data_IF_314218230425
#
_entry.id   IF_314218230425
#
_cell.length_a   1.000
_cell.length_b   1.000
_cell.length_c   1.000
_cell.angle_alpha   90.00
_cell.angle_beta   90.00
_cell.angle_gamma   90.00
#
_symmetry.space_group_name_H-M   'P 1'
#
loop_
_entity.id
_entity.type
_entity.pdbx_description
1 polymer ?
#
# COMPACT_ATOMS: atom_id res chain seq x y z
N UNK A 1 17.98 7.23 -18.33
CA UNK A 1 16.81 6.20 -18.10
C UNK A 1 15.38 6.73 -18.26
N UNK A 2 14.62 5.95 -17.99
CA UNK A 2 12.81 6.46 -18.65
C UNK A 2 12.63 7.12 -16.97
N UNK A 3 11.29 7.60 -16.94
CA UNK A 3 10.62 7.97 -15.73
C UNK A 3 9.31 6.70 -15.73
N UNK A 4 9.04 6.25 -16.23
CA UNK A 4 7.77 5.32 -16.65
C UNK A 4 8.54 3.85 -17.39
N UNK A 5 9.40 3.80 -17.97
CA UNK A 5 10.02 2.78 -18.38
C UNK A 5 11.31 2.48 -18.35
N UNK A 6 11.87 1.76 -17.61
CA UNK A 6 12.73 1.33 -16.85
C UNK A 6 13.44 2.14 -16.32
N UNK A 7 12.91 2.13 -14.86
CA UNK A 7 13.05 3.85 -14.17
C UNK A 7 14.80 3.60 -13.64
N UNK A 8 14.99 2.71 -13.51
CA UNK A 8 15.92 1.80 -13.10
C UNK A 8 15.92 1.72 -11.62
N UNK A 9 17.12 1.68 -10.00
CA UNK A 9 17.09 1.51 -9.26
C UNK A 9 17.68 2.74 -8.27
N UNK A 10 17.58 4.15 -8.61
CA UNK A 10 18.22 4.90 -7.49
C UNK A 10 17.34 4.91 -6.28
N UNK A 11 15.69 4.67 -6.59
CA UNK A 11 14.56 4.91 -5.80
C UNK A 11 14.65 3.72 -4.59
N UNK A 12 15.61 2.73 -4.93
CA UNK A 12 15.58 1.33 -3.97
C UNK A 12 17.23 1.28 -3.41
N UNK A 13 17.76 1.86 -4.13
CA UNK A 13 19.57 2.75 -3.65
C UNK A 13 19.82 3.43 -2.30
N UNK A 14 18.23 4.56 -2.88
CA UNK A 14 18.09 5.45 -1.25
C UNK A 14 17.24 4.60 -0.36
N UNK A 15 16.77 3.64 -0.33
CA UNK A 15 15.94 2.58 0.53
C UNK A 15 16.91 1.98 1.17
N UNK A 16 18.10 1.44 0.56
CA UNK A 16 19.01 0.46 1.24
C UNK A 16 20.30 0.74 1.73
N UNK A 17 20.24 2.10 1.59
CA UNK A 17 21.34 3.09 2.06
C UNK A 17 20.87 3.88 3.42
N UNK A 18 19.74 3.59 3.76
CA UNK A 18 19.31 3.73 4.90
C UNK A 18 19.15 3.39 5.97
N UNK A 19 19.55 4.26 7.39
CA UNK A 19 20.28 3.33 8.11
C UNK A 19 19.48 2.33 9.02
N UNK A 20 17.77 2.81 8.87
CA UNK A 20 17.02 2.09 9.50
C UNK A 20 16.34 0.96 8.22
N UNK A 21 17.02 0.98 6.88
CA UNK A 21 16.54 -0.12 6.54
C UNK A 21 16.47 -2.04 6.43
N UNK A 22 15.26 -2.11 7.03
CA UNK A 22 15.17 -4.17 6.99
C UNK A 22 14.56 -4.56 5.68
N UNK A 23 15.47 -5.72 5.47
CA UNK A 23 15.28 -6.35 4.53
C UNK A 23 13.95 -7.20 4.24
N UNK A 24 13.11 -6.63 3.39
CA UNK A 24 11.71 -7.43 2.89
C UNK A 24 12.10 -7.90 1.57
N UNK A 25 13.49 -8.60 1.03
CA UNK A 25 13.31 -8.90 -0.41
C UNK A 25 13.23 -10.16 -0.94
N UNK A 26 12.86 -11.00 1.01
CA UNK A 26 12.02 -12.27 0.39
C UNK A 26 10.84 -11.76 -0.33
N UNK A 27 10.10 -10.56 -0.23
CA UNK A 27 8.65 -10.48 -1.03
C UNK A 27 8.74 -11.01 -2.33
N UNK A 28 10.28 -10.48 -3.14
CA UNK A 28 10.44 -10.96 -4.52
C UNK A 28 10.28 -12.12 -5.03
N UNK A 29 10.39 -13.58 -3.97
CA UNK A 29 10.43 -14.63 -4.25
C UNK A 29 8.68 -14.99 -4.35
N UNK A 30 7.84 -14.59 -3.46
CA UNK A 30 6.17 -14.51 -3.83
C UNK A 30 6.21 -14.00 -5.29
N UNK A 31 6.73 -12.93 -5.53
CA UNK A 31 6.35 -12.39 -6.72
C UNK A 31 6.58 -13.31 -8.16
N UNK A 32 8.50 -13.51 -8.16
CA UNK A 32 8.72 -14.66 -9.02
C UNK A 32 8.05 -16.15 -9.39
N UNK A 33 7.33 -16.50 -7.93
CA UNK A 33 6.51 -17.93 -8.40
C UNK A 33 5.26 -17.35 -8.89
N UNK A 34 4.75 -16.60 -9.06
CA UNK A 34 3.51 -15.82 -9.98
C UNK A 34 3.73 -15.51 -11.27
N UNK A 35 4.96 -15.25 -11.73
CA UNK A 35 4.99 -14.69 -13.24
C UNK A 35 4.85 -15.99 -13.79
N UNK A 36 4.17 -15.30 -15.11
CA UNK A 36 4.16 -16.53 -16.24
C UNK A 36 2.98 -17.03 -15.70
N UNK A 37 2.46 -17.12 -14.75
CA UNK A 37 1.37 -17.69 -14.56
C UNK A 37 -0.39 -17.19 -14.45
N UNK A 38 -1.31 -18.03 -14.20
CA UNK A 38 -2.39 -17.37 -14.15
C UNK A 38 -2.38 -16.86 -12.57
N UNK A 39 -1.65 -16.00 -11.55
CA UNK A 39 -1.74 -15.36 -10.48
C UNK A 39 -0.77 -14.89 -10.59
N UNK A 40 -0.15 -13.87 -11.88
CA UNK A 40 1.05 -13.34 -12.36
C UNK A 40 0.29 -11.37 -12.07
N UNK A 41 -1.08 -11.48 -11.23
CA UNK A 41 -1.15 -10.26 -10.96
C UNK A 41 -1.62 -10.47 -9.55
N UNK A 42 -0.78 -9.31 -8.99
CA UNK A 42 -0.78 -9.05 -7.18
C UNK A 42 -0.87 -7.40 -7.21
N UNK A 43 -1.99 -7.98 -5.98
CA UNK A 43 -2.35 -6.05 -5.12
C UNK A 43 -2.43 -6.20 -3.68
N UNK A 44 -1.11 -5.74 -3.42
CA UNK A 44 -0.72 -5.77 -2.09
C UNK A 44 -1.49 -4.41 -1.32
N UNK A 45 -1.72 -4.32 -0.62
CA UNK A 45 -2.86 -3.39 -0.18
C UNK A 45 -1.75 -3.06 1.36
N UNK A 46 -1.57 -1.66 2.39
CA UNK A 46 -0.96 -1.42 3.28
C UNK A 46 -1.36 -0.14 3.82
N UNK A 47 -1.62 0.50 4.61
CA UNK A 47 -1.84 2.19 5.51
C UNK A 47 -0.87 2.17 5.18
N UNK A 48 -1.08 3.95 5.26
CA UNK A 48 -0.22 4.87 5.03
C UNK A 48 1.58 4.92 5.81
N UNK A 49 2.65 5.19 4.82
CA UNK A 49 3.63 4.61 5.71
C UNK A 49 4.52 3.15 5.72
N UNK A 50 3.40 2.42 5.47
CA UNK A 50 3.77 1.27 5.28
C UNK A 50 4.91 0.16 4.08
N UNK A 51 5.74 1.31 4.24
CA UNK A 51 6.78 0.89 3.44
C UNK A 51 6.31 0.46 1.54
N UNK A 52 5.41 1.11 0.79
CA UNK A 52 4.82 1.05 -0.21
C UNK A 52 5.63 0.97 -1.61
N UNK A 53 5.56 2.47 -1.74
CA UNK A 53 7.04 3.01 -2.82
C UNK A 53 8.29 2.55 -2.54
N UNK A 54 8.54 2.11 -1.16
CA UNK A 54 10.22 0.84 -1.35
C UNK A 54 9.63 -0.38 -1.43
N UNK A 55 8.82 -0.89 -1.64
CA UNK A 55 8.72 -2.24 -2.24
C UNK A 55 8.31 -2.22 -3.87
N UNK A 56 7.68 -1.28 -4.43
CA UNK A 56 7.20 -0.92 -5.51
C UNK A 56 8.82 -0.57 -6.11
N UNK A 57 9.53 0.32 -5.74
CA UNK A 57 11.07 0.48 -6.36
C UNK A 57 11.87 -0.79 -6.38
N UNK A 58 11.93 -1.08 -5.37
CA UNK A 58 12.73 -2.23 -4.96
C UNK A 58 12.30 -3.60 -6.24
N UNK A 59 11.15 -4.05 -6.36
CA UNK A 59 10.74 -4.63 -7.46
C UNK A 59 11.32 -4.13 -9.23
N UNK A 60 10.74 -3.50 -8.94
CA UNK A 60 11.51 -2.20 -10.36
C UNK A 60 12.94 -2.11 -10.62
N UNK A 61 13.47 -2.12 -9.46
CA UNK A 61 14.98 -2.32 -9.60
C UNK A 61 15.44 -3.71 -10.17
N UNK A 62 14.55 -4.69 -9.41
CA UNK A 62 14.76 -6.03 -9.27
C UNK A 62 14.90 -6.97 -10.70
N UNK A 63 13.16 -6.11 -11.30
CA UNK A 63 13.31 -6.68 -12.42
C UNK A 63 13.63 -6.39 -13.83
N UNK A 64 14.18 -4.58 -13.89
CA UNK A 64 13.97 -3.54 -14.76
C UNK A 64 15.52 -4.22 -15.58
N UNK A 65 15.18 -4.06 -16.77
CA UNK A 65 16.24 -4.53 -17.68
C UNK A 65 17.18 -3.57 -18.16
N UNK A 66 16.69 -2.63 -17.88
CA UNK A 66 17.23 -0.47 -17.96
C UNK A 66 18.63 -0.33 -16.95
N UNK A 67 18.65 -1.28 -16.05
CA UNK A 67 19.90 -1.31 -14.66
C UNK A 67 20.73 -2.34 -14.70
N UNK A 68 21.66 -2.44 -13.56
CA UNK A 68 22.41 -3.63 -13.32
C UNK A 68 22.17 -3.56 -11.80
N UNK A 69 21.68 -3.96 -11.12
CA UNK A 69 20.90 -3.83 -9.66
C UNK A 69 21.62 -5.33 -8.73
N UNK A 70 22.68 -5.90 -9.37
CA UNK A 70 23.20 -7.04 -8.69
C UNK A 70 23.86 -7.16 -7.42
N UNK A 71 24.80 -5.73 -7.07
CA UNK A 71 25.62 -5.26 -5.98
C UNK A 71 24.25 -4.60 -5.10
N UNK A 72 23.20 -4.24 -5.42
CA UNK A 72 22.08 -3.49 -4.90
C UNK A 72 21.32 -4.76 -3.86
N UNK A 73 21.26 -5.68 -4.89
CA UNK A 73 20.70 -6.78 -3.66
C UNK A 73 21.83 -7.99 -3.18
N UNK A 74 22.96 -7.72 -2.97
CA UNK A 74 23.83 -8.82 -2.31
C UNK A 74 23.85 -8.28 -1.00
N UNK A 75 23.79 -9.71 -0.35
CA UNK A 75 24.07 -10.24 0.83
C UNK A 75 22.12 -10.08 1.66
N UNK A 76 21.28 -9.35 0.52
CA UNK A 76 20.19 -10.16 0.88
C UNK A 76 19.21 -11.05 0.84
N UNK A 77 17.90 -11.19 1.11
CA UNK A 77 17.34 -12.47 1.23
C UNK A 77 17.41 -13.23 -0.11
N UNK A 78 16.93 -12.16 -0.79
CA UNK A 78 16.86 -12.91 -2.54
C UNK A 78 17.97 -13.20 -2.79
N UNK A 79 19.09 -13.09 -2.64
CA UNK A 79 20.33 -13.16 -3.31
C UNK A 79 20.30 -15.34 -2.79
N UNK A 80 19.38 -15.61 -1.96
CA UNK A 80 19.79 -16.73 -1.81
C UNK A 80 18.93 -17.68 -2.53
N UNK A 81 17.98 -17.00 -3.24
CA UNK A 81 16.84 -17.89 -3.98
C UNK A 81 17.11 -18.31 -4.95
N UNK A 82 16.63 -19.48 -4.98
CA UNK A 82 17.23 -19.94 -6.93
C UNK A 82 16.65 -18.67 -8.05
N UNK A 83 15.80 -18.79 -7.62
CA UNK A 83 14.83 -17.75 -8.65
C UNK A 83 15.49 -16.17 -9.08
N UNK A 84 16.61 -15.93 -7.92
CA UNK A 84 17.34 -14.58 -8.42
C UNK A 84 17.29 -14.16 -9.15
N UNK A 85 18.88 -15.30 -10.47
CA UNK A 85 19.22 -15.22 -11.26
C UNK A 85 18.90 -15.46 -12.70
N UNK A 86 17.31 -16.03 -12.33
CA UNK A 86 16.38 -16.09 -13.41
C UNK A 86 15.59 -14.99 -14.20
N UNK A 87 15.26 -13.63 -12.78
CA UNK A 87 14.76 -12.70 -13.19
C UNK A 87 15.14 -11.46 -13.20
N UNK A 88 16.40 -11.42 -12.15
CA UNK A 88 17.12 -10.07 -11.79
C UNK A 88 17.14 -9.16 -13.10
N UNK A 89 17.34 -8.37 -13.52
CA UNK A 89 17.49 -7.67 -14.62
C UNK A 89 16.92 -7.70 -15.79
N UNK A 90 15.71 -9.43 -16.05
CA UNK A 90 15.55 -9.40 -17.34
C UNK A 90 14.14 -9.09 -18.40
N UNK A 91 13.74 -8.15 -16.95
CA UNK A 91 12.39 -7.02 -18.00
C UNK A 91 11.76 -5.83 -18.32
N UNK A 92 11.64 -5.62 -19.19
CA UNK A 92 10.98 -4.33 -19.38
C UNK A 92 9.88 -4.31 -18.27
N UNK A 93 10.57 -2.99 -17.37
CA UNK A 93 9.63 -2.77 -16.31
C UNK A 93 8.57 -1.21 -17.13
N UNK A 94 7.20 -1.22 -16.39
CA UNK A 94 6.38 0.36 -16.76
C UNK A 94 6.06 0.19 -14.74
N UNK A 95 6.84 1.25 -14.66
CA UNK A 95 6.19 2.03 -13.17
C UNK A 95 5.70 3.00 -13.15
N UNK A 96 4.31 2.95 -12.92
CA UNK A 96 3.54 4.32 -12.62
C UNK A 96 2.81 4.86 -11.43
N UNK A 97 2.52 6.06 -11.05
CA UNK A 97 1.93 6.52 -9.57
C UNK A 97 1.62 7.75 -9.74
N UNK A 98 -0.12 7.70 -9.28
CA UNK A 98 -0.66 8.68 -9.40
C UNK A 98 -0.09 10.01 -8.47
N UNK A 99 0.17 10.11 -8.03
CA UNK A 99 1.15 11.53 -7.00
C UNK A 99 1.39 12.69 -7.97
N UNK A 100 2.27 12.40 -9.03
CA UNK A 100 3.09 13.47 -9.60
C UNK A 100 1.71 14.24 -10.46
N UNK A 101 0.69 13.06 -11.26
CA UNK A 101 -0.58 13.75 -12.00
C UNK A 101 -1.50 14.40 -11.23
N UNK A 102 -2.17 14.07 -9.96
CA UNK A 102 -2.86 14.51 -8.78
C UNK A 102 -2.14 15.92 -8.42
N UNK A 103 -0.73 16.29 -8.51
CA UNK A 103 -0.04 17.28 -7.81
C UNK A 103 0.24 18.42 -8.88
N UNK A 104 0.52 17.72 -10.17
CA UNK A 104 0.35 18.98 -11.26
C UNK A 104 -0.42 19.81 -11.39
N UNK A 105 -1.03 20.68 -11.26
CA UNK A 105 -1.98 21.86 -11.51
C UNK A 105 -2.19 22.41 -12.70
N UNK A 106 -0.90 21.86 -14.02
CA UNK A 106 -1.41 21.60 -15.14
C UNK A 106 -2.25 21.08 -15.32
N UNK A 107 -2.57 19.77 -15.11
CA UNK A 107 -2.95 18.44 -15.17
C UNK A 107 -4.79 19.13 -14.26
N UNK A 108 -5.52 19.12 -15.73
CA UNK A 108 -6.80 19.26 -15.09
C UNK A 108 -7.50 17.51 -14.81
N UNK A 109 -8.69 17.41 -13.85
CA UNK A 109 -8.78 16.17 -12.88
C UNK A 109 -9.41 15.16 -14.42
N UNK A 110 -10.22 16.35 -15.05
CA UNK A 110 -10.64 14.76 -16.21
C UNK A 110 -9.91 14.49 -17.41
N UNK A 111 -8.28 14.93 -17.51
CA UNK A 111 -7.27 14.69 -18.31
C UNK A 111 -6.19 14.10 -17.68
N UNK A 112 -6.34 13.25 -16.58
CA UNK A 112 -5.36 12.70 -15.87
C UNK A 112 -5.10 11.55 -16.56
N UNK A 113 -6.20 10.26 -16.98
CA UNK A 113 -5.80 9.07 -17.40
C UNK A 113 -4.87 9.38 -18.49
N UNK A 114 -5.87 10.04 -19.76
CA UNK A 114 -5.51 10.34 -20.89
C UNK A 114 -3.79 11.29 -21.09
N UNK A 115 -3.51 11.80 -20.03
CA UNK A 115 -1.97 12.67 -19.31
C UNK A 115 -1.10 11.59 -18.87
N UNK A 116 -1.53 10.22 -18.59
CA UNK A 116 -0.52 9.27 -18.07
C UNK A 116 -0.65 8.38 -19.06
N UNK A 117 -1.96 7.87 -19.97
CA UNK A 117 -1.35 7.21 -21.25
C UNK A 117 -0.19 7.71 -22.11
N UNK A 118 -0.66 9.00 -22.73
CA UNK A 118 0.22 9.44 -23.61
C UNK A 118 1.92 9.53 -22.77
N UNK A 119 1.98 9.99 -21.76
CA UNK A 119 3.71 9.98 -21.30
C UNK A 119 4.46 8.96 -21.32
N UNK A 120 2.76 7.63 -21.16
CA UNK A 120 4.12 6.22 -21.27
C UNK A 120 4.04 6.04 -22.66
N UNK A 121 3.15 6.23 -24.15
CA UNK A 121 3.60 5.99 -24.74
C UNK A 121 4.66 6.84 -25.28
N UNK A 122 4.97 8.31 -25.07
CA UNK A 122 5.48 8.94 -25.98
C UNK A 122 7.47 8.36 -24.92
N UNK A 123 7.21 7.50 -24.19
CA UNK A 123 8.66 6.54 -23.77
C UNK A 123 8.59 5.47 -24.10
N UNK A 124 7.66 4.98 -24.48
CA UNK A 124 7.77 3.71 -25.56
C UNK A 124 8.60 3.56 -27.03
N UNK A 125 7.99 5.12 -27.56
CA UNK A 125 8.46 5.13 -28.39
C UNK A 125 9.60 5.53 -28.45
N UNK A 126 10.12 6.00 -27.16
CA UNK A 126 11.55 6.66 -27.30
C UNK A 126 12.30 5.29 -26.85
N UNK A 127 11.97 4.44 -25.91
CA UNK A 127 12.41 3.52 -25.72
C UNK A 127 12.58 2.09 -27.17
N UNK A 128 11.93 2.25 -28.03
CA UNK A 128 11.52 0.94 -28.86
C UNK A 128 11.23 1.69 -30.11
N UNK A 129 12.40 2.27 -30.83
CA UNK A 129 12.28 3.17 -32.07
C UNK A 129 12.17 2.28 -33.26
N UNK A 130 12.73 1.37 -32.95
CA UNK A 130 12.35 -0.72 -34.41
C UNK A 130 10.86 -0.44 -34.10
N UNK A 131 10.13 -0.51 -33.38
CA UNK A 131 9.12 -0.80 -33.29
C UNK A 131 7.89 -0.50 -33.97
N UNK A 132 7.01 -0.74 -34.60
CA UNK A 132 5.73 0.41 -35.61
C UNK A 132 4.83 0.61 -34.55
N UNK A 133 5.18 1.91 -33.52
CA UNK A 133 3.99 2.48 -32.56
C UNK A 133 4.13 3.79 -32.91
N UNK A 134 2.69 4.45 -32.59
CA UNK A 134 2.32 6.05 -32.48
C UNK A 134 1.46 6.44 -31.78
N UNK A 135 1.97 8.02 -31.22
CA UNK A 135 1.20 8.71 -30.34
C UNK A 135 0.16 8.33 -30.21
N UNK A 136 -1.11 7.89 -31.78
CA UNK A 136 -2.58 7.79 -31.56
C UNK A 136 -2.50 6.06 -31.16
N UNK A 137 -1.30 5.33 -31.14
CA UNK A 137 -2.49 4.19 -30.91
C UNK A 137 -2.93 4.09 -29.55
N UNK A 138 -3.36 3.21 -28.98
CA UNK A 138 -3.76 2.87 -27.77
C UNK A 138 -2.56 2.23 -26.66
N UNK A 139 -2.43 2.05 -25.46
CA UNK A 139 -1.01 1.96 -25.07
C UNK A 139 -1.24 0.39 -25.06
N UNK A 140 -2.31 -0.68 -24.87
CA UNK A 140 -2.42 -2.00 -25.33
C UNK A 140 -1.86 -2.09 -26.37
N UNK A 141 -1.91 -1.82 -27.53
CA UNK A 141 -1.52 -1.86 -29.11
C UNK A 141 -0.02 -1.60 -29.00
N UNK A 142 0.47 -0.61 -28.31
CA UNK A 142 2.00 -0.69 -28.28
C UNK A 142 2.65 -1.31 -27.33
N UNK A 143 2.32 -2.41 -26.38
CA UNK A 143 2.54 -3.09 -25.60
C UNK A 143 2.34 -4.47 -26.45
N UNK A 144 1.25 -4.94 -27.03
CA UNK A 144 1.74 -5.81 -27.88
C UNK A 144 2.68 -5.72 -29.14
N UNK A 145 2.50 -4.99 -29.99
CA UNK A 145 3.98 -4.49 -31.04
C UNK A 145 4.75 -4.86 -30.32
N UNK A 146 5.73 -4.23 -29.07
CA UNK A 146 6.65 -4.18 -28.70
C UNK A 146 7.00 -5.66 -28.50
N UNK A 147 6.17 -5.96 -27.53
CA UNK A 147 6.49 -7.64 -27.08
C UNK A 147 6.98 -8.75 -28.23
N UNK A 148 5.72 -8.28 -29.24
CA UNK A 148 5.91 -9.23 -30.44
C UNK A 148 7.47 -9.29 -30.62
N UNK A 149 7.69 -7.63 -31.12
CA UNK A 149 9.66 -7.38 -31.17
C UNK A 149 10.67 -7.93 -30.64
N UNK A 150 10.39 -7.96 -29.49
CA UNK A 150 11.53 -8.11 -28.31
C UNK A 150 11.51 -9.43 -28.05
N UNK A 151 10.29 -9.80 -28.08
CA UNK A 151 10.13 -11.58 -27.76
C UNK A 151 10.33 -11.86 -25.82
N UNK A 152 9.75 -10.44 -25.68
CA UNK A 152 9.82 -10.41 -24.03
C UNK A 152 8.53 -9.73 -23.54
N UNK A 153 8.21 -9.65 -22.31
CA UNK A 153 6.62 -9.68 -21.83
C UNK A 153 7.24 -8.55 -21.02
N UNK A 154 6.54 -7.20 -20.46
CA UNK A 154 6.48 -6.40 -19.51
C UNK A 154 5.86 -6.97 -17.68
N UNK A 155 6.44 -6.51 -16.94
CA UNK A 155 6.26 -5.96 -15.53
C UNK A 155 5.38 -5.13 -15.58
N UNK A 156 4.27 -4.80 -14.83
CA UNK A 156 4.11 -3.45 -14.52
C UNK A 156 3.77 -3.50 -13.17
N UNK A 157 4.00 -2.10 -12.38
CA UNK A 157 4.24 -1.65 -11.09
C UNK A 157 3.39 -0.49 -11.46
N UNK A 158 2.20 -0.16 -10.09
CA UNK A 158 1.47 0.81 -9.77
C UNK A 158 1.65 1.49 -8.56
N UNK A 159 2.18 2.49 -7.76
CA UNK A 159 1.84 2.74 -6.94
C UNK A 159 1.19 3.54 -6.56
N UNK A 160 0.09 3.60 -5.39
CA UNK A 160 -0.83 4.60 -5.00
C UNK A 160 -1.83 4.09 -5.99
N UNK A 161 -2.28 3.07 -6.30
CA UNK A 161 -3.59 3.07 -7.46
C UNK A 161 -4.75 3.80 -6.83
N UNK A 162 -4.93 3.21 -5.24
CA UNK A 162 -5.98 3.60 -4.85
C UNK A 162 -6.68 5.44 -4.79
N UNK A 163 -5.72 5.93 -5.17
CA UNK A 163 -5.45 7.50 -4.52
C UNK A 163 -6.20 8.31 -5.44
N UNK A 164 -6.56 7.94 -6.57
CA UNK A 164 -8.13 8.99 -7.34
C UNK A 164 -9.54 8.32 -6.45
N UNK A 165 -9.54 7.30 -6.32
CA UNK A 165 -10.26 6.97 -5.48
C UNK A 165 -10.69 8.00 -4.04
N UNK A 166 -9.46 8.19 -3.49
CA UNK A 166 -9.33 8.73 -2.13
C UNK A 166 -9.33 9.98 -2.06
N UNK A 167 -9.00 10.68 -3.67
CA UNK A 167 -8.92 12.38 -3.43
C UNK A 167 -9.54 13.03 -3.94
N UNK A 168 -10.35 12.24 -5.10
CA UNK A 168 -11.47 12.47 -6.21
C UNK A 168 -12.73 11.53 -6.03
N UNK A 169 -12.74 11.34 -4.70
CA UNK A 169 -14.21 10.71 -4.39
C UNK A 169 -15.26 11.06 -5.16
N UNK A 170 -15.42 12.14 -4.95
CA UNK A 170 -16.78 12.75 -5.89
C UNK A 170 -17.39 12.85 -7.75
N UNK A 171 -15.52 12.58 -8.27
CA UNK A 171 -15.64 12.35 -9.66
C UNK A 171 -15.76 11.36 -9.96
N UNK A 172 -17.09 10.81 -10.34
CA UNK A 172 -17.65 9.35 -10.51
C UNK A 172 -16.62 9.31 -12.13
N UNK A 173 -16.64 10.39 -12.76
CA UNK A 173 -16.46 10.17 -14.51
C UNK A 173 -14.59 9.64 -14.25
N UNK A 174 -13.98 10.62 -13.28
CA UNK A 174 -12.68 10.42 -13.49
C UNK A 174 -12.09 8.62 -12.82
N UNK A 175 -13.02 8.42 -11.99
CA UNK A 175 -12.66 7.01 -11.56
C UNK A 175 -13.55 6.31 -11.99
N UNK A 176 -14.61 5.83 -13.31
CA UNK A 176 -14.53 5.14 -14.27
C UNK A 176 -13.37 5.03 -15.20
N UNK A 177 -13.30 6.20 -16.11
CA UNK A 177 -11.89 6.45 -16.85
C UNK A 177 -10.82 5.91 -16.27
N UNK A 178 -10.42 5.90 -15.00
CA UNK A 178 -9.31 5.09 -14.84
C UNK A 178 -9.26 3.79 -13.99
N UNK A 179 -10.88 3.25 -13.91
CA UNK A 179 -10.78 1.75 -14.04
C UNK A 179 -11.08 1.33 -15.05
N UNK A 180 -11.13 1.73 -16.33
CA UNK A 180 -11.45 0.93 -17.72
C UNK A 180 -9.95 1.31 -18.30
N UNK A 181 -9.14 2.39 -18.44
CA UNK A 181 -7.69 2.19 -18.42
C UNK A 181 -6.92 1.06 -17.92
N UNK A 182 -7.29 0.89 -16.25
CA UNK A 182 -6.62 -1.01 -15.69
C UNK A 182 -7.35 -1.68 -15.94
N UNK A 183 -8.42 -1.81 -16.67
CA UNK A 183 -9.03 -2.42 -17.49
C UNK A 183 -8.80 -3.33 -18.73
N UNK A 184 -7.93 -2.28 -19.29
CA UNK A 184 -7.33 -2.23 -20.63
C UNK A 184 -6.27 -2.66 -20.29
N UNK A 185 -5.40 -2.38 -19.44
CA UNK A 185 -4.11 -3.24 -19.24
C UNK A 185 -3.59 -4.64 -18.51
N UNK A 186 -4.85 -4.86 -17.89
CA UNK A 186 -5.03 -5.91 -16.97
C UNK A 186 -5.82 -7.30 -17.47
N UNK A 187 -7.30 -6.74 -18.30
CA UNK A 187 -8.32 -7.69 -18.85
C UNK A 187 -7.81 -8.05 -19.98
N UNK A 188 -8.45 -9.41 -20.77
CA UNK A 188 -8.31 -9.54 -21.95
C UNK A 188 -7.89 -10.82 -22.42
N UNK A 189 -7.67 -11.63 -23.48
CA UNK A 189 -7.24 -12.86 -23.74
C UNK A 189 -5.70 -12.68 -24.47
N UNK A 190 -5.27 -11.14 -24.75
CA UNK A 190 -4.14 -10.65 -24.95
C UNK A 190 -3.13 -10.20 -24.29
N UNK A 191 -3.46 -10.21 -22.59
CA UNK A 191 -2.68 -10.07 -21.18
C UNK A 191 -1.49 -11.31 -21.58
N UNK A 192 -1.77 -12.27 -21.59
CA UNK A 192 -0.80 -13.54 -21.36
C UNK A 192 0.58 -13.11 -22.71
N UNK A 193 0.38 -12.08 -23.91
CA UNK A 193 0.90 -12.20 -24.87
C UNK A 193 2.08 -10.87 -24.61
N UNK A 194 1.82 -10.03 -23.35
CA UNK A 194 2.59 -8.85 -23.39
C UNK A 194 2.85 -8.70 -21.70
N UNK A 195 2.15 -9.23 -20.86
CA UNK A 195 2.37 -9.20 -19.20
C UNK A 195 2.97 -10.52 -19.03
N UNK A 196 4.35 -10.02 -17.72
CA UNK A 196 5.04 -11.08 -17.65
C UNK A 196 4.33 -11.58 -15.85
N UNK A 197 4.15 -10.13 -15.42
CA UNK A 197 2.92 -9.71 -13.97
C UNK A 197 3.04 -8.45 -13.86
N UNK A 198 2.08 -8.18 -12.91
CA UNK A 198 1.82 -7.11 -12.33
C UNK A 198 1.80 -6.83 -10.81
N UNK A 199 2.35 -6.05 -10.55
CA UNK A 199 2.41 -5.53 -8.84
C UNK A 199 1.65 -3.99 -9.15
N UNK A 200 0.28 -4.09 -8.14
CA UNK A 200 -0.06 -3.08 -7.98
C UNK A 200 -0.18 -2.83 -6.12
N UNK A 201 0.12 -1.72 -5.69
CA UNK A 201 0.02 -1.26 -4.03
C UNK A 201 -1.13 -0.42 -4.16
N UNK A 202 -1.48 0.11 -2.70
CA UNK A 202 -2.30 1.08 -2.46
C UNK A 202 -2.62 0.86 -1.36
N UNK A 203 -3.28 1.93 -0.53
CA UNK A 203 -4.46 2.13 1.20
C UNK A 203 -5.38 0.68 1.11
N UNK A 204 -6.37 0.94 -0.09
CA UNK A 204 -7.83 0.19 -0.12
C UNK A 204 -7.16 -0.61 -1.05
N UNK A 205 -7.92 -2.04 -0.52
CA UNK A 205 -8.12 -3.46 -1.49
C UNK A 205 -9.35 -2.69 -2.60
N UNK A 206 -9.45 -3.58 -3.92
CA UNK A 206 -9.75 -2.87 -5.42
C UNK A 206 -11.53 -3.09 -5.07
N UNK A 207 -12.12 -2.37 -5.75
CA UNK A 207 -13.55 -1.73 -5.47
C UNK A 207 -13.84 -2.81 -6.45
N UNK A 208 -15.52 -2.93 -5.81
CA UNK A 208 -16.33 -3.83 -6.46
C UNK A 208 -17.21 -2.66 -7.46
N UNK A 209 -17.19 -2.49 -8.39
CA UNK A 209 -18.80 -1.83 -9.10
C UNK A 209 -19.59 -3.26 -9.87
N UNK A 210 -20.41 -2.83 -9.53
CA UNK A 210 -21.74 -3.48 -10.40
C UNK A 210 -21.69 -5.11 -10.40
N UNK A 211 -21.58 -5.45 -8.83
CA UNK A 211 -21.79 -7.29 -8.95
C UNK A 211 -20.49 -7.59 -9.79
N UNK A 212 -19.41 -7.00 -10.11
CA UNK A 212 -18.36 -7.53 -10.48
C UNK A 212 -16.61 -7.05 -9.73
N UNK A 213 -15.86 -7.88 -9.68
CA UNK A 213 -14.38 -6.87 -9.08
C UNK A 213 -13.89 -6.29 -9.76
N UNK A 214 -13.64 -4.87 -9.84
CA UNK A 214 -13.41 -4.06 -11.25
C UNK A 214 -12.08 -4.98 -11.66
N UNK A 215 -11.01 -5.51 -11.36
CA UNK A 215 -10.13 -6.03 -11.33
C UNK A 215 -9.52 -7.58 -11.09
N UNK A 216 -10.71 -8.20 -10.84
CA UNK A 216 -11.26 -9.77 -10.75
C UNK A 216 -9.53 -10.66 -10.61
N UNK A 217 -8.75 -10.46 -11.91
CA UNK A 217 -7.45 -11.26 -11.96
C UNK A 217 -6.71 -10.56 -11.32
N UNK A 218 -6.78 -9.57 -9.96
CA UNK A 218 -5.51 -9.67 -9.19
C UNK A 218 -6.33 -10.26 -8.38
N UNK A 219 -5.24 -10.94 -7.54
CA UNK A 219 -5.17 -11.20 -6.11
C UNK A 219 -4.73 -10.57 -4.84
N UNK A 220 -5.45 -10.28 -4.44
CA UNK A 220 -5.72 -9.26 -3.09
C UNK A 220 -4.91 -9.85 -2.24
N UNK A 221 -3.59 -9.23 -1.30
CA UNK A 221 -3.09 -9.59 0.07
C UNK A 221 -3.59 -7.87 1.02
N UNK A 222 -4.10 -8.45 2.05
CA UNK A 222 -4.48 -6.89 2.64
C UNK A 222 -4.35 -6.41 3.88
N UNK A 223 -4.73 -5.83 4.79
CA UNK A 223 -4.75 -5.98 6.37
C UNK A 223 -6.18 -6.81 7.10
N UNK A 224 -6.73 -7.41 5.95
CA UNK A 224 -8.04 -8.57 6.61
C UNK A 224 -7.01 -10.01 6.67
N UNK A 225 -6.21 -9.88 5.47
CA UNK A 225 -5.91 -11.78 4.86
C UNK A 225 -4.44 -11.16 4.38
N UNK A 226 -3.14 -10.94 4.58
CA UNK A 226 -2.16 -10.77 4.11
C UNK A 226 -1.20 -12.16 3.53
N UNK A 227 -1.70 -12.99 3.58
CA UNK A 227 -1.46 -14.43 3.30
C UNK A 227 0.00 -14.19 3.63
N UNK A 228 1.05 -15.22 2.41
CA UNK A 228 2.24 -15.34 2.97
C UNK A 228 3.09 -13.44 2.54
N UNK A 229 2.45 -12.85 2.50
CA UNK A 229 2.87 -11.26 2.52
C UNK A 229 3.16 -10.51 3.42
N UNK A 230 2.65 -11.01 4.81
CA UNK A 230 2.47 -10.72 5.96
C UNK A 230 4.15 -9.99 6.44
N UNK A 231 4.68 -10.33 6.66
CA UNK A 231 6.09 -9.77 7.21
C UNK A 231 6.68 -8.92 6.16
N UNK A 232 5.84 -8.46 5.29
CA UNK A 232 6.81 -7.57 4.25
C UNK A 232 5.85 -6.10 4.23
N UNK A 233 4.99 -6.59 5.13
CA UNK A 233 3.73 -5.13 5.46
C UNK A 233 4.70 -4.44 5.94
N UNK A 234 5.20 -3.92 7.34
CA UNK A 234 5.62 -3.14 8.02
C UNK A 234 7.04 -3.72 8.56
N UNK A 235 7.34 -3.12 9.56
CA UNK A 235 8.25 -3.54 10.38
C UNK A 235 8.03 -4.88 11.59
N UNK A 236 8.40 -5.90 11.32
CA UNK A 236 8.48 -7.08 12.42
C UNK A 236 8.93 -6.56 13.70
N UNK A 237 8.75 -7.13 14.29
CA UNK A 237 8.92 -7.26 16.08
C UNK A 237 10.68 -7.41 16.10
N UNK A 238 11.20 -8.28 15.45
CA UNK A 238 12.85 -8.46 15.30
C UNK A 238 13.25 -6.87 14.46
N UNK A 239 12.49 -6.58 13.69
CA UNK A 239 13.53 -4.86 12.60
C UNK A 239 13.11 -3.89 14.19
N UNK A 240 12.48 -4.12 14.72
CA UNK A 240 12.48 -2.91 15.75
C UNK A 240 13.16 -2.94 16.95
N UNK A 241 13.56 -3.92 17.09
CA UNK A 241 14.48 -4.87 18.05
C UNK A 241 16.12 -4.48 17.42
N UNK A 242 16.12 -5.15 16.14
CA UNK A 242 17.32 -4.63 15.75
C UNK A 242 17.71 -2.97 15.50
N UNK A 243 16.80 -2.51 15.49
CA UNK A 243 16.60 -0.86 15.01
C UNK A 243 16.88 0.13 16.87
N UNK A 244 16.20 -0.84 17.75
CA UNK A 244 16.52 -0.68 18.96
C UNK A 244 17.90 -0.64 19.08
N UNK A 245 18.47 -1.92 19.07
CA UNK A 245 19.83 -1.39 19.48
C UNK A 245 20.87 -1.05 18.34
N UNK A 246 20.66 -0.42 17.38
CA UNK A 246 21.47 0.49 16.74
C UNK A 246 21.45 1.50 17.35
N UNK A 247 20.30 2.65 18.11
CA UNK A 247 20.02 3.68 18.40
C UNK A 247 19.52 3.55 19.86
N UNK A 248 21.03 3.53 21.15
CA UNK A 248 20.86 3.80 22.47
C UNK A 248 19.98 4.34 23.02
N UNK A 249 19.12 5.41 22.58
CA UNK A 249 18.23 6.30 23.09
C UNK A 249 16.75 5.88 23.12
N UNK A 250 16.32 4.39 21.88
CA UNK A 250 15.13 4.04 21.90
C UNK A 250 14.97 2.78 22.49
N UNK A 251 14.22 2.72 23.85
CA UNK A 251 13.05 1.46 24.55
C UNK A 251 12.32 1.09 23.85
N UNK A 252 13.26 -0.34 23.28
CA UNK A 252 12.09 -1.42 22.53
C UNK A 252 10.40 -1.53 23.49
N UNK A 253 10.69 -1.07 24.86
CA UNK A 253 9.30 -1.20 25.44
C UNK A 253 8.29 -0.21 25.17
N UNK A 254 8.95 1.33 24.82
CA UNK A 254 8.13 2.42 24.77
C UNK A 254 7.99 2.16 23.64
N UNK A 255 8.46 1.73 22.53
CA UNK A 255 8.36 1.47 21.13
C UNK A 255 7.23 0.08 20.79
N UNK A 256 7.03 -0.86 21.67
CA UNK A 256 6.18 -1.68 21.62
C UNK A 256 4.29 -1.14 22.06
N UNK A 257 4.74 -0.06 23.29
CA UNK A 257 3.72 0.10 23.93
C UNK A 257 3.10 1.66 22.53
N UNK A 258 3.97 2.23 22.18
CA UNK A 258 3.04 3.26 20.95
C UNK A 258 3.25 2.73 19.68
N UNK A 259 3.66 1.56 19.38
CA UNK A 259 3.79 1.33 17.92
C UNK A 259 3.10 -0.24 17.59
N UNK A 260 3.04 -1.16 18.37
CA UNK A 260 2.76 -2.26 18.38
C UNK A 260 1.25 -2.24 18.49
N UNK A 261 0.18 -3.37 17.69
CA UNK A 261 -0.67 -3.60 17.52
C UNK A 261 -1.00 -3.98 16.99
N UNK A 262 -0.93 -4.04 15.48
CA UNK A 262 -1.45 -5.11 14.09
C UNK A 262 -0.76 -6.27 14.71
N UNK A 263 -1.45 -7.10 14.41
CA UNK A 263 -1.21 -8.65 14.40
C UNK A 263 -1.23 -9.45 13.43
N UNK A 264 -0.71 -9.82 12.04
CA UNK A 264 -0.66 -10.60 10.88
C UNK A 264 -0.41 -11.65 10.66
N UNK A 265 -1.18 -12.62 11.40
CA UNK A 265 -1.95 -14.22 11.39
C UNK A 265 -0.05 -14.81 11.44
N UNK A 266 0.86 -15.59 10.21
CA UNK A 266 2.06 -15.83 10.88
C UNK A 266 3.14 -14.81 10.33
N UNK A 267 3.00 -13.85 10.48
CA UNK A 267 4.27 -12.87 11.03
C UNK A 267 3.81 -12.04 12.47
N UNK A 268 3.16 -12.40 12.97
CA UNK A 268 2.81 -11.61 14.11
C UNK A 268 2.61 -10.06 13.84
N UNK A 269 3.42 -9.88 15.07
CA UNK A 269 3.17 -8.23 15.57
C UNK A 269 4.19 -7.14 14.11
N UNK A 270 3.47 -6.51 13.94
CA UNK A 270 3.68 -5.35 12.72
C UNK A 270 3.70 -4.31 13.32
N UNK A 271 4.47 -3.17 13.24
CA UNK A 271 4.80 -1.50 13.56
C UNK A 271 4.82 -0.99 12.31
N UNK A 272 4.30 0.01 12.46
CA UNK A 272 4.50 1.87 11.19
C UNK A 272 5.39 1.94 10.91
N UNK A 273 6.33 2.01 9.99
CA UNK A 273 7.80 1.95 9.39
C UNK A 273 8.34 2.95 10.16
N UNK A 274 7.56 4.20 9.37
CA UNK A 274 8.09 5.89 9.60
C UNK A 274 7.99 6.44 11.06
N UNK A 275 6.77 5.96 11.93
CA UNK A 275 6.88 5.93 13.73
C UNK A 275 7.73 5.23 14.24
N UNK A 276 8.43 4.45 14.22
CA UNK A 276 9.48 3.49 14.06
C UNK A 276 10.95 4.47 13.83
N UNK A 277 10.74 4.29 12.62
CA UNK A 277 12.15 5.76 11.93
C UNK A 277 12.08 7.25 12.76
N UNK A 278 10.87 8.06 13.10
CA UNK A 278 11.17 8.93 13.52
C UNK A 278 11.55 8.58 15.47
N UNK A 279 10.94 7.85 16.41
CA UNK A 279 10.99 7.99 16.90
C UNK A 279 12.62 7.30 17.79
N UNK A 280 13.02 6.35 17.34
CA UNK A 280 14.23 5.64 17.44
C UNK A 280 15.29 6.53 17.73
N UNK A 281 16.22 7.40 17.14
CA UNK A 281 17.16 8.27 17.07
C UNK A 281 17.08 9.31 17.84
N UNK A 282 15.75 9.56 17.95
CA UNK A 282 15.94 10.55 19.51
C UNK A 282 15.35 9.93 21.06
N UNK A 283 14.72 8.84 20.85
CA UNK A 283 13.67 8.24 21.96
C UNK A 283 13.12 8.73 22.26
N UNK A 284 11.90 9.80 21.68
CA UNK A 284 10.92 10.41 21.28
C UNK A 284 9.75 9.74 20.99
N UNK A 285 8.71 8.94 22.25
CA UNK A 285 7.38 8.69 21.80
C UNK A 285 6.19 9.69 21.43
N UNK A 286 5.50 9.99 20.15
CA UNK A 286 4.84 10.63 19.95
C UNK A 286 3.69 10.02 18.70
N UNK A 287 2.54 11.08 18.62
CA UNK A 287 2.11 10.33 17.48
C UNK A 287 2.52 11.66 15.70
N UNK A 288 3.22 10.21 15.11
CA UNK A 288 3.88 10.64 14.12
C UNK A 288 2.88 10.90 12.79
N UNK A 289 2.13 10.05 12.94
CA UNK A 289 1.08 9.90 11.98
C UNK A 289 0.12 10.78 12.24
N UNK A 290 0.06 11.43 10.87
CA UNK A 290 -0.77 12.62 10.55
C UNK A 290 -2.50 12.35 10.30
N UNK A 291 -3.27 12.52 10.82
CA UNK A 291 -4.53 12.12 9.76
C UNK A 291 -4.72 12.69 8.18
N UNK A 292 -5.63 11.23 7.46
CA UNK A 292 -5.89 11.30 6.23
C UNK A 292 -7.07 11.84 5.79
N UNK A 293 -6.86 12.53 4.89
CA UNK A 293 -8.68 12.82 4.24
C UNK A 293 -9.79 12.11 4.22
N UNK A 294 -8.85 11.01 3.94
CA UNK A 294 -10.37 9.40 4.12
C UNK A 294 -10.52 9.36 5.63
N UNK A 295 -9.81 9.16 6.37
CA UNK A 295 -10.16 9.24 7.95
C UNK A 295 -11.29 10.57 8.30
N UNK A 296 -11.00 12.12 8.23
CA UNK A 296 -11.86 12.68 8.02
C UNK A 296 -13.40 12.47 7.30
N UNK A 297 -13.43 12.07 6.44
CA UNK A 297 -14.62 11.69 5.81
C UNK A 297 -15.32 10.56 6.65
N UNK A 298 -14.55 9.55 7.18
CA UNK A 298 -15.38 8.77 8.05
C UNK A 298 -15.57 9.21 9.51
N UNK A 299 -15.30 10.45 10.03
CA UNK A 299 -15.11 10.97 11.08
C UNK A 299 -16.70 11.54 11.51
N UNK A 300 -17.43 12.30 10.00
CA UNK A 300 -18.68 12.51 10.11
C UNK A 300 -19.91 10.87 10.70
N UNK A 301 -19.76 9.35 9.93
CA UNK A 301 -20.45 8.90 10.36
C UNK A 301 -20.17 8.30 12.15
N UNK A 302 -18.80 8.68 12.64
CA UNK A 302 -18.65 8.37 13.81
C UNK A 302 -19.09 9.06 14.81
N UNK A 303 -19.47 10.38 14.34
CA UNK A 303 -19.86 11.92 15.02
C UNK A 303 -21.52 11.53 14.93
N UNK A 304 -22.25 11.11 14.14
CA UNK A 304 -23.62 10.88 13.70
C UNK A 304 -23.89 9.20 14.26
N UNK A 305 -23.14 8.55 14.68
CA UNK A 305 -22.84 7.07 15.74
C UNK A 305 -23.83 6.13 14.98
N UNK A 306 -23.66 6.09 13.42
CA UNK A 306 -23.92 5.28 12.80
C UNK A 306 -23.71 4.14 13.25
N UNK A 307 -25.14 3.07 13.19
CA UNK A 307 -25.76 1.80 13.98
C UNK A 307 -24.75 1.58 15.46
N UNK A 308 -24.15 2.62 16.20
CA UNK A 308 -23.92 2.25 17.66
C UNK A 308 -22.29 2.89 17.32
N UNK A 309 -21.68 2.91 15.91
CA UNK A 309 -19.69 3.73 15.66
C UNK A 309 -19.56 4.08 16.76
N UNK A 310 -20.16 5.50 17.15
CA UNK A 310 -19.29 5.80 18.35
C UNK A 310 -19.36 5.02 19.46
N UNK A 311 -19.86 4.20 19.93
CA UNK A 311 -20.02 3.46 21.42
C UNK A 311 -19.16 2.20 20.86
N UNK A 312 -19.07 1.76 19.62
CA UNK A 312 -17.69 0.86 19.49
C UNK A 312 -16.29 1.24 19.38
N UNK A 313 -16.12 2.80 18.98
CA UNK A 313 -15.11 3.53 19.52
C UNK A 313 -14.56 3.69 20.54
N UNK A 314 -15.79 4.07 21.24
CA UNK A 314 -15.64 4.62 22.33
C UNK A 314 -14.44 3.19 23.19
N UNK A 315 -15.81 1.89 23.17
CA UNK A 315 -14.69 0.80 23.50
C UNK A 315 -13.66 0.41 23.74
N UNK A 316 -13.29 0.68 21.80
CA UNK A 316 -11.94 0.20 21.95
C UNK A 316 -10.64 1.37 22.38
N UNK A 317 -11.40 2.19 22.68
CA UNK A 317 -10.72 3.06 23.60
C UNK A 317 -10.66 3.03 24.97
N UNK A 318 -11.16 1.99 25.41
CA UNK A 318 -11.34 1.66 26.83
C UNK A 318 -10.39 0.60 26.77
N UNK A 319 -10.23 0.07 25.80
CA UNK A 319 -9.31 -1.16 25.16
C UNK A 319 -10.31 -2.93 25.21
N UNK A 320 -11.09 -2.52 24.89
CA UNK A 320 -12.44 -3.68 24.57
C UNK A 320 -11.97 -3.47 22.74
N UNK A 321 -12.49 -4.69 22.48
CA UNK A 321 -12.18 -5.13 21.09
C UNK A 321 -14.09 -5.66 20.77
N UNK A 322 -14.25 -5.68 19.25
CA UNK A 322 -15.16 -4.94 18.95
C UNK A 322 -15.64 -6.11 17.69
N UNK A 323 -16.88 -6.88 17.94
CA UNK A 323 -16.98 -7.67 16.44
C UNK A 323 -17.30 -6.79 15.06
N UNK A 324 -17.02 -7.28 13.89
CA UNK A 324 -16.82 -6.56 12.82
C UNK A 324 -16.94 -7.94 11.73
N UNK A 325 -17.97 -7.37 11.17
CA UNK A 325 -18.26 -8.42 10.01
C UNK A 325 -17.62 -7.95 8.55
N UNK A 326 -16.69 -8.08 7.81
CA UNK A 326 -15.99 -7.72 6.89
C UNK A 326 -16.76 -8.05 5.01
N UNK A 327 -17.48 -9.03 5.73
CA UNK A 327 -17.80 -9.61 4.26
C UNK A 327 -18.52 -9.01 3.54
N UNK A 328 -19.67 -8.21 3.57
CA UNK A 328 -20.91 -6.97 2.87
C UNK A 328 -19.65 -5.93 2.34
N UNK A 329 -18.35 -5.53 3.11
CA UNK A 329 -17.52 -4.24 2.26
C UNK A 329 -17.08 -4.39 0.85
N UNK A 330 -17.71 -3.42 -0.26
CA UNK A 330 -17.35 -3.15 -1.67
C UNK A 330 -16.27 -2.77 -1.78
N UNK A 331 -15.63 -1.82 -0.78
CA UNK A 331 -14.17 -0.63 -0.87
C UNK A 331 -14.70 0.63 -1.70
N UNK A 332 -15.79 0.86 -1.85
CA UNK A 332 -15.96 1.80 -2.13
C UNK A 332 -16.68 3.21 -1.13
N UNK A 333 -15.85 4.05 -0.97
CA UNK A 333 -16.19 5.04 -0.02
C UNK A 333 -17.72 5.52 -0.12
N UNK A 334 -18.65 5.44 -0.66
CA UNK A 334 -19.94 6.05 -0.84
C UNK A 334 -21.06 5.97 -0.45
N UNK A 335 -21.69 4.44 -0.38
CA UNK A 335 -21.15 3.32 -0.44
C UNK A 335 -20.51 2.52 1.06
N UNK A 336 -20.88 3.85 2.14
CA UNK A 336 -20.76 3.35 3.29
C UNK A 336 -21.96 3.57 3.78
N UNK A 337 -22.99 2.50 4.06
CA UNK A 337 -23.73 1.80 4.24
C UNK A 337 -24.09 1.59 6.38
N UNK A 338 -23.08 0.88 6.63
CA UNK A 338 -23.49 0.25 8.00
C UNK A 338 -22.00 0.77 9.01
N UNK A 339 -21.88 0.75 10.11
CA UNK A 339 -20.71 0.92 10.90
C UNK A 339 -19.82 -0.36 10.62
N UNK A 340 -19.63 -1.67 10.12
CA UNK A 340 -19.14 -2.39 9.46
C UNK A 340 -17.69 -2.24 8.53
N UNK A 341 -18.88 -1.33 7.59
CA UNK A 341 -18.07 -0.57 6.94
C UNK A 341 -17.11 0.24 7.16
N UNK A 342 -17.28 1.38 7.73
CA UNK A 342 -16.30 2.34 8.61
C UNK A 342 -15.33 1.45 9.24
N UNK A 343 -15.54 0.41 10.00
CA UNK A 343 -14.79 0.08 10.87
C UNK A 343 -13.34 -0.92 9.80
N UNK A 344 -14.34 -1.62 8.75
CA UNK A 344 -13.21 -2.17 7.77
C UNK A 344 -12.40 -1.18 7.01
N UNK A 345 -12.91 -0.18 6.68
CA UNK A 345 -12.30 1.18 5.92
C UNK A 345 -10.97 1.50 7.12
N UNK A 346 -11.61 1.52 8.18
CA UNK A 346 -10.98 2.22 9.28
C UNK A 346 -9.38 0.94 9.58
N UNK A 347 -9.84 -0.20 9.27
CA UNK A 347 -8.75 -1.70 9.26
C UNK A 347 -8.03 -1.15 8.45
N UNK A 348 -8.25 -1.22 6.79
CA UNK A 348 -7.31 -0.80 5.72
C UNK A 348 -6.88 0.37 5.52
N UNK A 349 -7.08 1.34 5.92
CA UNK A 349 -6.20 2.73 6.62
C UNK A 349 -5.28 2.97 7.95
N UNK A 350 -5.70 1.48 8.50
CA UNK A 350 -4.50 1.17 9.41
C UNK A 350 -4.74 1.91 10.89
N UNK A 351 -5.63 2.35 11.20
CA UNK A 351 -6.55 2.88 12.83
C UNK A 351 -7.00 2.00 13.31
N UNK A 352 -7.35 0.82 12.67
CA UNK A 352 -7.55 -0.42 13.62
C UNK A 352 -6.77 -1.59 13.36
N UNK A 353 -6.31 -2.44 14.11
CA UNK A 353 -5.84 -3.53 14.18
C UNK A 353 -7.22 -4.67 13.53
N UNK A 354 -7.21 -5.56 12.76
CA UNK A 354 -8.08 -6.99 12.84
C UNK A 354 -7.65 -8.12 13.39
N UNK A 355 -8.53 -9.10 14.13
CA UNK A 355 -7.93 -10.43 14.34
C UNK A 355 -9.34 -11.38 13.85
N UNK A 356 -9.01 -11.97 12.58
CA UNK A 356 -9.22 -13.21 11.27
C UNK A 356 -10.12 -14.26 11.70
N UNK A 357 -9.13 -14.48 13.16
CA UNK A 357 -9.87 -15.76 13.83
C UNK A 357 -11.05 -15.32 14.74
N UNK A 358 -10.95 -14.43 15.69
CA UNK A 358 -11.99 -13.69 16.23
C UNK A 358 -13.09 -13.28 16.01
N UNK A 359 -12.65 -12.46 14.53
CA UNK A 359 -14.02 -11.16 13.67
C UNK A 359 -13.91 -9.85 14.38
N UNK A 360 -12.92 -9.73 15.24
CA UNK A 360 -12.82 -8.66 16.03
C UNK A 360 -11.74 -7.29 15.49
N UNK A 361 -12.54 -6.31 15.74
CA UNK A 361 -11.37 -5.21 15.37
C UNK A 361 -11.05 -4.15 16.80
N UNK A 362 -9.85 -3.78 17.13
CA UNK A 362 -9.02 -3.34 18.37
C UNK A 362 -8.39 -1.68 17.32
N UNK A 363 -8.34 -0.93 18.39
CA UNK A 363 -7.47 0.46 18.56
C UNK A 363 -5.82 -0.43 18.65
N UNK A 364 -5.02 0.10 17.53
CA UNK A 364 -3.94 -1.07 18.30
C UNK A 364 -2.83 -1.01 19.49
N UNK A 365 -2.42 0.66 19.24
CA UNK A 365 -1.75 1.19 19.79
C UNK A 365 -1.96 2.67 20.72
N UNK A 366 -0.88 3.49 21.40
CA UNK A 366 -1.07 4.50 21.50
C UNK A 366 -1.28 6.08 21.13
N UNK A 367 -0.14 5.79 19.62
CA UNK A 367 -0.72 6.47 18.42
C UNK A 367 -1.74 6.75 17.59
N UNK A 368 -2.24 5.38 17.55
CA UNK A 368 -4.09 5.44 16.66
C UNK A 368 -4.84 5.75 17.85
N UNK A 369 -4.41 5.64 19.05
CA UNK A 369 -5.53 5.78 20.36
C UNK A 369 -5.94 7.53 20.83
N UNK A 370 -4.37 7.73 20.67
CA UNK A 370 -4.37 9.52 20.54
C UNK A 370 -5.21 10.36 19.37
N UNK A 371 -5.04 9.79 17.94
CA UNK A 371 -5.03 10.17 16.73
C UNK A 371 -7.05 10.19 17.26
N UNK A 372 -7.50 8.98 17.78
CA UNK A 372 -9.21 9.28 17.99
C UNK A 372 -9.78 10.14 19.23
N UNK A 373 -9.01 10.29 20.11
CA UNK A 373 -9.08 11.26 20.90
C UNK A 373 -8.95 12.59 20.43
N UNK A 374 -7.83 13.14 19.82
CA UNK A 374 -7.72 14.23 18.74
C UNK A 374 -8.52 14.80 18.11
N UNK A 375 -9.64 13.46 17.63
CA UNK A 375 -10.58 13.72 16.52
C UNK A 375 -12.04 14.29 16.97
N UNK A 376 -12.06 12.91 18.13
CA UNK A 376 -13.69 12.97 18.82
C UNK A 376 -13.59 14.07 19.78
N UNK A 377 -12.49 14.56 20.64
CA UNK A 377 -12.74 15.82 21.44
C UNK A 377 -13.11 17.01 21.06
N UNK A 378 -13.08 17.66 19.71
CA UNK A 378 -13.73 18.60 19.11
C UNK A 378 -14.82 19.58 19.81
N UNK A 379 -15.84 18.40 20.65
CA UNK A 379 -16.46 18.94 21.33
C UNK A 379 -17.01 18.95 22.68
N UNK A 380 -15.85 18.66 23.76
CA UNK A 380 -15.80 17.57 24.75
C UNK A 380 -14.32 17.99 25.65
N UNK A 381 -13.58 18.46 25.05
CA UNK A 381 -12.11 18.60 26.45
C UNK A 381 -12.48 19.70 27.05
N UNK A 382 -13.82 19.10 28.31
CA UNK A 382 -13.72 19.68 29.85
C UNK A 382 -13.54 18.71 30.88
N UNK A 383 -14.18 17.27 30.45
CA UNK A 383 -14.75 16.28 31.50
C UNK A 383 -13.69 14.99 31.56
N UNK A 384 -13.05 14.31 30.67
CA UNK A 384 -12.01 13.33 30.55
C UNK A 384 -10.79 13.21 30.23
N UNK A 385 -10.23 14.70 30.17
CA UNK A 385 -8.77 14.16 30.42
C UNK A 385 -8.66 14.77 31.91
N UNK A 386 -9.10 14.95 32.66
CA UNK A 386 -9.29 14.90 34.59
C UNK A 386 -9.19 13.46 34.69
N UNK A 387 -9.35 12.12 34.21
CA UNK A 387 -9.36 10.84 34.66
C UNK A 387 -8.47 10.08 34.30
N UNK A 388 -7.41 10.43 33.52
CA UNK A 388 -6.77 9.77 33.36
C UNK A 388 -5.04 9.26 33.97
N UNK A 389 -4.84 10.77 34.49
CA UNK A 389 -3.83 10.94 35.22
C UNK A 389 -4.38 10.24 37.09
N UNK A 390 -5.15 9.73 37.03
CA UNK A 390 -5.51 9.19 38.32
C UNK A 390 -6.27 7.73 38.57
N UNK A 391 -5.06 7.10 38.31
CA UNK A 391 -5.09 6.01 38.83
C UNK A 391 -3.34 5.51 39.36
N UNK A 392 -2.88 5.38 40.56
CA UNK A 392 -2.11 4.79 41.44
C UNK A 392 -1.74 3.52 41.12
N UNK A 393 -0.74 2.99 41.11
CA UNK A 393 -0.46 1.55 40.99
C UNK A 393 -0.80 1.15 42.36
N UNK A 394 -1.71 0.02 42.52
CA UNK A 394 -1.96 -0.32 42.96
C UNK A 394 -0.57 -1.75 43.68
N UNK A 395 -0.48 -1.92 44.97
CA UNK A 395 0.87 -2.60 45.95
C UNK A 395 0.91 -3.73 45.71
#
# INVERSE_FOLDING_TARGET
>A
MGVYINPGNEGFAESVHDEYYADKTGMIRFVNAALGTKRKEICFTRPRRFGKTTAANMLAAYYSCGCDSRNLFRGLQIEADPSFEENLNRYPVIYFGLISFLTDRKIAPQDIVKTLEQKIIDELIREYPDCKISPSMSLLDCLLEISAVIRTKFIVIVDEWDMIFREHRDNISLQREYIDFLRMLFRGNEVPQYLAGAYMTGILPIIKYDTQSALSDFREYTMLDAGGLGEYVGFTEKDVQDICKKYPAADFREMKKWYDGYCLEDAGHIYCPDSVMHAAPRGKYASYWAASSAFESLRLYIQMNLDGLKSAVLQMMDGEEVSVSVSMYENDLNKIETRDDVLTTLIHLGYLSYDSTRRTARIPNLETRNNFLTQIDSEKTKEHSCKIERKPAAI
#
